data_IF_466317466206
#
_entry.id   IF_466317466206
#
_cell.length_a   1.000
_cell.length_b   1.000
_cell.length_c   1.000
_cell.angle_alpha   90.00
_cell.angle_beta   90.00
_cell.angle_gamma   90.00
#
_symmetry.space_group_name_H-M   'P 1'
#
loop_
_entity.id
_entity.type
_entity.pdbx_description
1 polymer ?
#
# COMPACT_ATOMS: atom_id res chain seq x y z
N UNK A 1 -15.35 12.56 -1.07
CA UNK A 1 -15.46 12.65 -2.47
C UNK A 1 -14.81 11.87 -3.33
N UNK A 2 -15.03 10.36 -3.56
CA UNK A 2 -14.26 9.90 -4.56
C UNK A 2 -13.97 10.70 -5.67
N UNK A 3 -12.94 10.97 -6.25
CA UNK A 3 -12.95 11.60 -7.61
C UNK A 3 -13.00 10.18 -8.31
N UNK A 4 -14.38 9.98 -8.47
CA UNK A 4 -14.83 9.04 -9.59
C UNK A 4 -14.99 10.82 -10.36
N UNK A 5 -13.89 10.44 -11.75
CA UNK A 5 -13.78 11.12 -12.85
C UNK A 5 -15.31 10.99 -13.63
N UNK A 6 -16.70 10.76 -13.52
CA UNK A 6 -17.48 10.25 -14.34
C UNK A 6 -17.10 10.68 -16.07
N UNK A 7 -17.74 9.18 -16.56
CA UNK A 7 -17.63 9.93 -18.00
C UNK A 7 -18.78 10.59 -18.12
N UNK A 8 -19.63 11.63 -17.89
CA UNK A 8 -19.69 12.57 -17.56
C UNK A 8 -19.02 14.08 -17.64
N UNK A 9 -18.33 13.40 -16.36
CA UNK A 9 -17.20 14.85 -16.21
C UNK A 9 -15.75 15.16 -17.02
N UNK A 10 -15.56 13.86 -17.56
CA UNK A 10 -14.69 13.58 -18.65
C UNK A 10 -14.92 14.01 -20.05
N UNK A 11 -16.58 14.04 -20.27
CA UNK A 11 -17.04 14.22 -21.77
C UNK A 11 -17.31 16.10 -21.56
N UNK A 12 -17.93 16.64 -20.46
CA UNK A 12 -18.04 17.67 -20.53
C UNK A 12 -16.15 18.73 -20.33
N UNK A 13 -15.22 17.86 -19.71
CA UNK A 13 -14.13 18.42 -19.79
C UNK A 13 -13.65 18.13 -21.38
N UNK A 14 -13.57 17.16 -22.04
CA UNK A 14 -13.37 17.10 -23.42
C UNK A 14 -14.60 17.90 -24.40
N UNK A 15 -15.24 18.21 -24.17
CA UNK A 15 -16.23 19.44 -24.56
C UNK A 15 -15.42 21.08 -24.85
N UNK A 16 -15.00 21.16 -23.16
CA UNK A 16 -13.75 22.39 -23.39
C UNK A 16 -13.26 22.13 -23.65
N UNK A 17 -12.29 21.20 -23.48
CA UNK A 17 -11.14 20.78 -24.02
C UNK A 17 -10.65 20.97 -25.56
N UNK A 18 -11.89 20.29 -26.90
CA UNK A 18 -11.79 20.68 -27.82
C UNK A 18 -12.20 21.55 -28.47
N UNK A 19 -13.39 21.81 -27.99
CA UNK A 19 -13.67 23.38 -28.85
C UNK A 19 -14.34 23.03 -30.04
N UNK A 20 -14.50 21.85 -30.49
CA UNK A 20 -15.06 21.30 -31.60
C UNK A 20 -16.47 20.23 -31.32
N UNK A 21 -17.63 21.40 -31.69
CA UNK A 21 -18.62 20.73 -31.21
C UNK A 21 -18.82 19.41 -32.28
N UNK A 22 -18.61 19.06 -33.55
CA UNK A 22 -18.75 17.79 -33.92
C UNK A 22 -17.75 16.65 -33.54
N UNK A 23 -16.75 16.90 -33.20
CA UNK A 23 -15.80 16.36 -32.61
C UNK A 23 -16.22 16.17 -30.61
N UNK A 24 -16.87 16.44 -30.45
CA UNK A 24 -17.26 16.52 -28.94
C UNK A 24 -18.53 15.91 -28.63
N UNK A 25 -19.67 15.70 -30.11
CA UNK A 25 -20.86 15.01 -30.28
C UNK A 25 -20.32 13.83 -30.34
N UNK A 26 -19.24 13.45 -31.78
CA UNK A 26 -18.79 12.35 -31.85
C UNK A 26 -17.86 11.24 -30.68
N UNK A 27 -17.41 11.95 -29.93
CA UNK A 27 -17.43 11.52 -29.14
C UNK A 27 -18.12 11.10 -27.46
N UNK A 28 -19.15 12.03 -27.50
CA UNK A 28 -20.40 11.80 -26.34
C UNK A 28 -21.48 10.54 -27.08
N UNK A 29 -21.72 10.43 -28.52
CA UNK A 29 -22.15 8.78 -28.94
C UNK A 29 -21.40 7.43 -28.78
N UNK A 30 -19.74 7.48 -29.27
CA UNK A 30 -19.23 6.70 -29.21
C UNK A 30 -19.45 6.52 -27.42
N UNK A 31 -18.79 7.22 -26.74
CA UNK A 31 -18.93 6.65 -24.93
C UNK A 31 -20.14 6.17 -24.39
N UNK A 32 -21.60 6.88 -25.27
CA UNK A 32 -22.75 6.29 -24.76
C UNK A 32 -23.31 4.45 -25.15
N UNK A 33 -22.67 4.49 -26.82
CA UNK A 33 -22.57 3.16 -27.35
C UNK A 33 -21.98 1.99 -26.64
N UNK A 34 -20.31 2.51 -26.19
CA UNK A 34 -19.60 1.48 -25.28
C UNK A 34 -20.19 1.21 -24.18
N UNK A 35 -20.96 2.24 -23.68
CA UNK A 35 -21.38 1.66 -22.49
C UNK A 35 -23.19 0.85 -22.35
N UNK A 36 -23.80 1.02 -23.35
CA UNK A 36 -25.07 0.43 -23.67
C UNK A 36 -24.77 -0.84 -24.39
N UNK A 37 -24.31 -0.74 -25.48
CA UNK A 37 -24.19 -2.24 -26.44
C UNK A 37 -22.57 -3.16 -26.02
N UNK A 38 -21.53 -2.48 -25.24
CA UNK A 38 -20.73 -3.01 -24.75
C UNK A 38 -20.58 -3.39 -23.43
N UNK A 39 -21.18 -2.80 -22.52
CA UNK A 39 -21.45 -2.99 -21.22
C UNK A 39 -19.49 -2.85 -20.43
N UNK A 40 -18.91 -2.20 -21.33
CA UNK A 40 -17.76 -1.83 -20.50
C UNK A 40 -17.88 -0.68 -19.14
N UNK A 41 -16.88 -0.67 -18.57
CA UNK A 41 -16.62 0.02 -17.47
C UNK A 41 -16.29 1.63 -17.34
N UNK A 42 -16.77 2.29 -16.63
CA UNK A 42 -16.48 3.64 -17.37
C UNK A 42 -14.92 4.12 -17.30
N UNK A 43 -14.46 3.40 -16.33
CA UNK A 43 -12.83 3.76 -16.33
C UNK A 43 -12.15 3.49 -18.20
N UNK A 44 -12.74 2.13 -18.13
CA UNK A 44 -12.58 1.82 -19.98
C UNK A 44 -13.29 2.71 -20.93
N UNK A 45 -13.88 3.47 -20.74
CA UNK A 45 -14.66 4.42 -21.79
C UNK A 45 -13.78 5.77 -21.45
N UNK A 46 -13.28 6.09 -19.94
CA UNK A 46 -12.79 7.08 -20.06
C UNK A 46 -11.13 6.64 -20.47
N UNK A 47 -10.28 5.57 -20.76
CA UNK A 47 -8.95 5.64 -21.04
C UNK A 47 -9.26 6.11 -22.34
N UNK A 48 -10.43 5.70 -23.55
CA UNK A 48 -10.25 5.45 -24.48
C UNK A 48 -10.73 7.34 -24.94
N UNK A 49 -11.93 7.76 -24.10
CA UNK A 49 -12.05 9.61 -24.44
C UNK A 49 -10.52 10.44 -24.12
N UNK A 50 -10.00 10.33 -22.91
CA UNK A 50 -8.76 10.92 -22.96
C UNK A 50 -7.98 10.73 -24.12
N UNK A 51 -7.51 9.56 -24.85
CA UNK A 51 -6.51 9.76 -25.68
C UNK A 51 -7.19 9.98 -27.15
N UNK A 52 -8.24 10.13 -27.39
CA UNK A 52 -9.43 10.76 -28.02
C UNK A 52 -9.14 11.85 -28.07
N UNK A 53 -9.28 12.84 -27.14
CA UNK A 53 -9.07 13.90 -26.96
C UNK A 53 -7.55 14.44 -27.53
N UNK A 54 -6.36 13.74 -27.61
CA UNK A 54 -5.58 14.15 -27.52
C UNK A 54 -5.22 13.70 -28.81
N UNK A 55 -5.70 12.58 -29.53
CA UNK A 55 -5.50 12.63 -31.38
C UNK A 55 -6.38 13.51 -31.87
N UNK A 56 -7.89 14.13 -31.32
CA UNK A 56 -8.61 15.22 -31.81
C UNK A 56 -7.59 16.78 -32.03
N UNK A 57 -7.15 16.80 -30.74
CA UNK A 57 -6.35 17.93 -30.91
C UNK A 57 -5.13 18.00 -32.13
N UNK A 58 -4.66 16.57 -32.05
CA UNK A 58 -3.25 16.60 -33.23
C UNK A 58 -3.73 16.69 -34.74
N UNK A 59 -5.22 16.39 -34.70
CA UNK A 59 -5.86 16.10 -36.24
C UNK A 59 -7.14 16.74 -35.93
N UNK A 60 -7.69 18.17 -36.38
CA UNK A 60 -8.52 18.63 -35.97
C UNK A 60 -9.47 18.23 -36.98
N UNK A 61 -9.31 18.90 -37.96
CA UNK A 61 -9.99 19.01 -39.37
C UNK A 61 -10.17 17.11 -39.97
N UNK A 62 -8.98 16.53 -40.06
CA UNK A 62 -9.35 14.87 -40.28
C UNK A 62 -9.78 14.26 -39.39
N UNK A 63 -10.41 14.37 -38.05
CA UNK A 63 -10.42 13.61 -36.75
C UNK A 63 -11.39 12.42 -37.23
N UNK A 64 -12.50 13.32 -37.82
CA UNK A 64 -14.03 12.43 -37.85
C UNK A 64 -13.33 11.41 -38.96
N UNK A 65 -12.83 11.65 -40.52
CA UNK A 65 -13.04 10.76 -41.24
C UNK A 65 -11.33 10.88 -41.62
N UNK A 66 -10.40 10.07 -40.82
CA UNK A 66 -9.13 10.16 -41.25
C UNK A 66 -8.74 9.38 -42.71
N UNK A 67 -7.41 9.99 -43.45
CA UNK A 67 -6.86 9.05 -44.25
C UNK A 67 -5.84 8.29 -43.92
N UNK A 68 -5.44 7.38 -44.35
CA UNK A 68 -4.20 6.21 -43.59
C UNK A 68 -2.85 6.67 -43.59
N UNK A 69 -2.65 7.87 -44.27
CA UNK A 69 -1.39 9.23 -43.76
C UNK A 69 -1.61 9.77 -42.88
N UNK A 70 -2.48 10.40 -42.72
CA UNK A 70 -3.46 11.45 -41.53
C UNK A 70 -2.82 10.56 -39.87
N UNK A 71 -3.19 8.74 -39.65
CA UNK A 71 -2.97 8.10 -38.82
C UNK A 71 -1.58 7.37 -38.72
N UNK A 72 -0.65 7.91 -39.61
CA UNK A 72 0.53 7.48 -39.91
C UNK A 72 1.29 8.25 -38.90
N UNK A 73 0.72 9.88 -39.27
CA UNK A 73 1.43 11.30 -38.89
C UNK A 73 1.13 11.56 -37.54
N UNK A 74 0.32 10.99 -36.96
CA UNK A 74 -0.16 11.02 -35.84
C UNK A 74 0.17 9.99 -34.78
N UNK A 75 0.45 8.92 -35.35
CA UNK A 75 1.31 7.63 -34.76
C UNK A 75 2.68 8.05 -34.36
N UNK A 76 3.72 8.49 -35.74
CA UNK A 76 4.91 8.98 -35.85
C UNK A 76 4.90 10.38 -34.45
N UNK A 77 4.34 11.42 -34.91
CA UNK A 77 4.33 12.33 -33.69
C UNK A 77 3.92 11.80 -32.17
N UNK A 78 3.18 10.74 -32.01
CA UNK A 78 3.13 10.26 -30.89
C UNK A 78 4.48 9.87 -30.07
N UNK A 79 5.64 9.25 -31.08
CA UNK A 79 6.78 8.25 -31.51
C UNK A 79 7.63 9.21 -31.09
N UNK A 80 7.66 10.29 -31.59
CA UNK A 80 8.77 11.31 -32.01
C UNK A 80 8.75 11.84 -30.19
N UNK A 81 7.62 11.93 -29.36
CA UNK A 81 7.74 12.53 -28.41
C UNK A 81 8.70 12.13 -26.99
N UNK A 82 9.85 13.03 -27.19
CA UNK A 82 10.55 12.40 -25.59
C UNK A 82 9.93 11.90 -24.12
N UNK A 83 8.82 12.37 -23.52
CA UNK A 83 7.94 11.85 -22.37
C UNK A 83 6.73 11.04 -22.52
N UNK A 84 6.87 10.21 -23.73
CA UNK A 84 6.02 9.56 -24.59
C UNK A 84 6.28 7.93 -24.07
N UNK A 85 5.95 7.07 -23.30
CA UNK A 85 6.56 5.66 -22.87
C UNK A 85 6.11 4.67 -24.53
N UNK A 86 6.73 3.77 -25.05
CA UNK A 86 6.48 2.82 -26.42
C UNK A 86 4.70 1.71 -25.74
N UNK A 87 4.92 1.74 -24.09
CA UNK A 87 3.25 1.30 -24.08
C UNK A 87 2.04 2.25 -24.17
N UNK A 88 2.47 3.57 -23.57
CA UNK A 88 1.61 4.84 -23.82
C UNK A 88 1.35 5.26 -25.51
N UNK A 89 2.20 4.58 -26.67
CA UNK A 89 1.57 5.01 -27.77
C UNK A 89 0.75 3.83 -28.45
N UNK A 90 0.97 1.68 -27.63
CA UNK A 90 0.63 0.94 -27.54
C UNK A 90 -1.08 1.38 -27.28
N UNK A 91 -0.96 2.44 -26.33
CA UNK A 91 -2.62 2.31 -25.96
C UNK A 91 -3.61 3.35 -26.67
N UNK A 92 -2.73 4.60 -27.18
CA UNK A 92 -3.26 5.12 -28.34
C UNK A 92 -3.60 4.26 -29.25
N UNK A 93 -2.56 3.31 -29.78
CA UNK A 93 -3.11 2.46 -30.92
C UNK A 93 -4.38 1.95 -30.93
N UNK A 94 -4.29 1.15 -29.44
CA UNK A 94 -5.87 0.74 -29.26
C UNK A 94 -7.26 1.50 -29.14
N UNK A 95 -6.77 2.90 -28.94
CA UNK A 95 -8.20 3.40 -28.33
C UNK A 95 -8.51 4.10 -29.99
N UNK A 96 -7.11 4.02 -31.28
CA UNK A 96 -7.63 4.75 -32.66
C UNK A 96 -8.23 3.51 -33.21
N UNK A 97 -7.90 2.48 -32.68
CA UNK A 97 -8.59 0.94 -33.55
C UNK A 97 -9.92 0.87 -33.06
N UNK A 98 -10.32 1.43 -31.62
CA UNK A 98 -11.50 0.87 -30.87
C UNK A 98 -12.47 1.95 -31.63
N UNK A 99 -12.40 3.40 -31.57
CA UNK A 99 -13.01 4.17 -31.85
C UNK A 99 -13.29 4.06 -33.43
N UNK A 100 -12.24 4.46 -34.55
CA UNK A 100 -12.42 4.20 -35.79
C UNK A 100 -13.10 3.04 -35.97
N UNK A 101 -13.13 1.74 -35.62
CA UNK A 101 -14.09 0.55 -35.89
C UNK A 101 -15.67 0.89 -35.49
N UNK A 102 -16.01 1.44 -34.40
CA UNK A 102 -16.44 2.30 -34.06
C UNK A 102 -17.88 3.23 -35.05
N UNK A 103 -16.74 4.44 -35.80
CA UNK A 103 -17.25 4.99 -36.74
C UNK A 103 -17.21 5.27 -37.90
N UNK A 104 -16.65 4.32 -38.80
CA UNK A 104 -16.22 3.96 -39.75
C UNK A 104 -16.84 2.53 -40.50
N UNK A 105 -17.05 2.41 -41.85
CA UNK A 105 -17.75 1.15 -42.07
C UNK A 105 -16.90 0.19 -42.76
N UNK A 106 -16.76 -1.10 -42.48
CA UNK A 106 -16.33 -1.89 -42.23
C UNK A 106 -15.29 -1.66 -43.40
N UNK A 107 -15.70 -1.83 -44.77
CA UNK A 107 -14.80 -1.54 -45.66
C UNK A 107 -13.97 -0.29 -45.14
N UNK A 108 -14.28 0.95 -45.03
CA UNK A 108 -12.85 1.80 -44.64
C UNK A 108 -11.63 1.80 -43.20
N UNK A 109 -12.77 0.63 -42.21
CA UNK A 109 -11.69 0.44 -41.12
C UNK A 109 -10.91 -0.61 -42.28
N UNK A 110 -11.14 -1.59 -42.79
CA UNK A 110 -9.90 -2.60 -43.20
C UNK A 110 -8.96 -1.48 -44.02
N UNK A 111 -9.68 -0.49 -45.10
CA UNK A 111 -8.06 0.49 -45.62
C UNK A 111 -7.87 0.96 -45.21
N UNK A 112 -8.02 2.07 -43.88
CA UNK A 112 -7.51 3.14 -43.41
C UNK A 112 -6.97 2.74 -42.21
N UNK A 113 -7.14 1.74 -41.25
CA UNK A 113 -7.11 1.42 -39.92
C UNK A 113 -6.50 0.04 -39.22
N UNK A 114 -6.81 -1.20 -40.33
CA UNK A 114 -6.62 -2.07 -39.99
C UNK A 114 -4.89 -2.84 -39.70
N UNK A 115 -3.93 -2.01 -40.45
CA UNK A 115 -2.71 -2.32 -40.54
C UNK A 115 -1.91 -1.89 -38.90
N UNK A 116 -2.62 -1.01 -38.50
CA UNK A 116 -2.31 -0.31 -36.98
C UNK A 116 -2.50 -1.95 -36.31
N UNK A 117 -1.26 -2.33 -36.33
CA UNK A 117 -1.06 -3.79 -35.45
C UNK A 117 -0.73 -3.17 -33.73
N UNK A 118 -1.64 -3.96 -32.58
CA UNK A 118 -1.48 -3.57 -31.34
C UNK A 118 -0.78 -4.96 -30.81
N UNK A 119 0.51 -4.32 -30.42
CA UNK A 119 1.26 -5.58 -29.48
C UNK A 119 0.55 -5.75 -27.80
N UNK A 120 0.27 -7.25 -27.60
CA UNK A 120 -0.23 -7.58 -26.70
C UNK A 120 0.78 -7.23 -25.32
N UNK A 121 0.83 -6.88 -24.51
CA UNK A 121 1.55 -6.88 -23.45
C UNK A 121 2.90 -8.13 -23.74
N UNK A 122 3.90 -7.76 -24.03
CA UNK A 122 5.15 -8.84 -24.05
C UNK A 122 6.20 -8.24 -23.39
N UNK A 123 5.71 -8.23 -21.90
CA UNK A 123 7.34 -7.44 -21.14
C UNK A 123 7.51 -8.42 -20.53
N UNK A 124 7.97 -9.67 -20.85
CA UNK A 124 8.30 -10.30 -19.86
C UNK A 124 9.78 -10.11 -18.84
N UNK A 125 9.68 -9.13 -18.69
CA UNK A 125 11.07 -8.29 -17.35
C UNK A 125 10.51 -8.57 -15.93
N UNK A 126 11.14 -9.71 -15.72
CA UNK A 126 10.70 -10.01 -14.44
C UNK A 126 11.49 -8.51 -13.49
N UNK A 127 11.17 -7.66 -12.87
CA UNK A 127 11.42 -7.14 -11.93
C UNK A 127 12.57 -7.70 -11.23
N UNK A 128 13.93 -7.57 -10.99
CA UNK A 128 15.12 -7.65 -10.94
C UNK A 128 14.69 -7.21 -9.19
N UNK A 129 15.51 -8.25 -8.55
CA UNK A 129 15.37 -8.06 -6.63
C UNK A 129 15.58 -7.18 -6.15
N UNK A 130 16.65 -6.08 -6.48
CA UNK A 130 17.04 -4.93 -6.77
C UNK A 130 15.62 -3.80 -6.48
N UNK A 131 14.27 -3.96 -7.58
CA UNK A 131 13.56 -3.36 -7.63
C UNK A 131 12.13 -3.76 -6.24
N UNK A 132 12.19 -4.58 -5.64
CA UNK A 132 11.69 -5.02 -4.72
C UNK A 132 11.33 -3.85 -3.35
N UNK A 133 10.49 -4.06 -1.93
CA UNK A 133 10.77 -3.08 -0.96
C UNK A 133 11.51 -4.41 0.08
N UNK A 134 12.66 -3.42 0.47
CA UNK A 134 13.22 -4.51 1.56
C UNK A 134 12.62 -4.63 2.88
N UNK A 135 13.04 -5.26 3.82
CA UNK A 135 12.57 -4.99 5.11
C UNK A 135 12.99 -3.95 5.85
N UNK A 136 14.10 -3.49 5.64
CA UNK A 136 14.56 -1.79 6.26
C UNK A 136 13.56 -0.69 5.67
N UNK A 137 13.99 -0.66 4.26
CA UNK A 137 12.81 0.15 3.61
C UNK A 137 11.53 0.41 4.01
N UNK A 138 11.06 -0.88 4.18
CA UNK A 138 9.55 -0.99 4.99
C UNK A 138 9.39 -0.35 6.43
N UNK A 139 10.50 -1.05 7.21
CA UNK A 139 10.13 -0.58 8.57
C UNK A 139 10.26 0.94 8.62
N UNK A 140 11.48 1.91 8.13
CA UNK A 140 12.28 2.97 8.01
C UNK A 140 10.63 4.00 7.32
N UNK A 141 9.93 3.16 6.28
CA UNK A 141 8.40 3.84 5.93
C UNK A 141 7.60 3.48 7.18
N UNK A 142 7.59 2.53 7.82
CA UNK A 142 6.79 2.38 8.94
C UNK A 142 6.85 3.15 10.09
N UNK A 143 7.91 3.63 10.73
CA UNK A 143 8.39 4.39 11.77
C UNK A 143 8.10 5.71 11.35
N UNK A 144 8.27 6.25 9.99
CA UNK A 144 7.97 7.20 9.31
C UNK A 144 6.81 7.79 9.09
N UNK A 145 6.00 6.54 9.50
CA UNK A 145 4.40 7.10 9.14
C UNK A 145 3.82 7.96 10.33
N UNK A 146 3.23 9.20 10.28
CA UNK A 146 2.48 9.71 11.50
C UNK A 146 1.64 9.45 12.09
N UNK A 147 0.61 9.05 10.95
CA UNK A 147 -0.49 8.21 11.75
C UNK A 147 -0.73 6.67 12.03
N UNK A 148 -1.63 6.11 12.91
CA UNK A 148 -1.15 4.53 13.11
C UNK A 148 -2.25 4.13 11.76
N UNK A 149 -3.42 5.05 11.18
CA UNK A 149 -3.80 4.76 10.20
C UNK A 149 -2.88 4.26 8.88
N UNK A 150 -2.06 5.36 8.60
CA UNK A 150 -0.66 4.82 7.45
C UNK A 150 0.08 3.80 7.86
N UNK A 151 0.21 3.23 9.73
CA UNK A 151 1.42 2.57 9.53
C UNK A 151 0.31 1.13 9.35
N UNK A 152 -0.75 1.45 9.57
CA UNK A 152 -1.33 0.18 9.16
C UNK A 152 -1.92 -0.25 7.57
N UNK A 153 -2.00 1.06 6.92
CA UNK A 153 -2.12 0.81 5.65
C UNK A 153 -1.23 0.18 4.73
N UNK A 154 0.09 0.97 5.06
CA UNK A 154 1.66 0.21 4.09
C UNK A 154 1.64 -0.96 4.46
N UNK A 155 2.00 -1.48 6.08
CA UNK A 155 1.98 -2.57 6.77
C UNK A 155 1.35 -4.05 5.96
N UNK A 156 -0.41 -3.41 5.44
CA UNK A 156 -1.37 -4.31 5.54
C UNK A 156 -0.81 -4.70 3.81
N UNK A 157 -0.49 -3.45 3.32
CA UNK A 157 -0.28 -3.58 1.58
C UNK A 157 1.05 -4.47 1.49
N UNK A 158 2.03 -4.47 2.18
CA UNK A 158 3.57 -5.18 2.48
C UNK A 158 2.90 -7.02 2.81
N UNK A 159 2.27 -6.63 3.25
CA UNK A 159 1.76 -7.99 4.19
C UNK A 159 0.68 -8.99 3.06
N UNK A 160 -0.44 -8.25 2.87
CA UNK A 160 -1.35 -9.34 2.25
C UNK A 160 -1.20 -9.14 0.65
N UNK A 161 -0.58 -8.36 0.22
CA UNK A 161 0.14 -8.45 -1.66
C UNK A 161 -1.41 -7.88 -1.67
N UNK A 162 -2.52 -7.40 -1.41
CA UNK A 162 -3.54 -7.08 -2.47
C UNK A 162 -3.45 -5.77 -3.29
N UNK A 163 -4.58 -5.49 -3.74
CA UNK A 163 -4.41 -4.64 -4.46
C UNK A 163 -4.67 -2.92 -3.72
N UNK A 164 -4.53 -2.08 -3.94
CA UNK A 164 -4.32 -1.21 -3.08
C UNK A 164 -6.10 -0.45 -3.12
N UNK A 165 -6.95 -1.05 -3.97
CA UNK A 165 -8.43 -0.70 -4.68
C UNK A 165 -9.05 -1.88 -3.56
N UNK A 166 -8.51 -2.88 -3.31
CA UNK A 166 -9.39 -4.59 -2.63
C UNK A 166 -8.85 -3.33 -1.45
N UNK A 167 -7.91 -2.81 -1.12
CA UNK A 167 -7.76 -2.44 0.82
C UNK A 167 -8.36 -1.48 0.84
N UNK A 168 -8.49 -0.52 0.09
CA UNK A 168 -9.33 1.12 0.53
C UNK A 168 -10.85 0.57 -0.05
N UNK A 169 -10.98 -0.59 -0.69
CA UNK A 169 -12.81 -1.02 -0.06
C UNK A 169 -13.19 -1.88 0.61
N UNK A 170 -12.17 -2.34 1.66
CA UNK A 170 -12.21 -3.49 2.59
C UNK A 170 -13.06 -2.80 3.76
N UNK A 171 -14.09 -3.29 4.51
CA UNK A 171 -14.91 -2.94 5.70
C UNK A 171 -14.26 -3.74 7.04
N UNK A 172 -14.98 -2.97 8.25
CA UNK A 172 -14.65 -3.90 9.18
C UNK A 172 -15.35 -4.81 9.11
N UNK A 173 -16.58 -5.17 8.95
CA UNK A 173 -16.38 -6.66 8.85
C UNK A 173 -16.21 -7.80 7.97
N UNK A 174 -15.28 -7.19 6.69
CA UNK A 174 -14.49 -8.44 6.33
C UNK A 174 -12.99 -8.74 6.91
N UNK A 175 -12.42 -8.08 8.42
CA UNK A 175 -11.98 -8.12 8.91
C UNK A 175 -12.13 -9.50 10.02
N UNK A 176 -11.99 -10.63 9.54
CA UNK A 176 -11.73 -11.83 10.74
C UNK A 176 -10.67 -12.30 11.61
N UNK A 177 -10.98 -11.73 12.61
CA UNK A 177 -9.48 -12.70 13.68
C UNK A 177 -9.48 -13.66 14.18
N UNK A 178 -8.38 -14.20 14.51
CA UNK A 178 -8.06 -15.53 15.30
C UNK A 178 -6.94 -15.08 15.91
N UNK A 179 -6.26 -16.71 16.38
CA UNK A 179 -5.15 -16.74 17.18
C UNK A 179 -3.91 -16.60 16.64
N UNK A 180 -3.75 -16.98 15.12
CA UNK A 180 -2.63 -16.69 13.84
C UNK A 180 -2.93 -15.64 13.81
N UNK A 181 -3.84 -14.70 13.29
CA UNK A 181 -3.52 -13.52 12.51
C UNK A 181 -4.93 -12.85 12.24
N UNK A 182 -5.15 -12.33 10.37
CA UNK A 182 -6.32 -11.89 10.43
C UNK A 182 -6.38 -12.52 9.15
N UNK A 183 -7.89 -12.79 8.95
CA UNK A 183 -8.47 -13.37 7.48
C UNK A 183 -9.25 -11.94 6.44
N UNK A 184 -8.57 -11.68 5.51
CA UNK A 184 -8.97 -10.32 4.70
C UNK A 184 -10.45 -10.97 4.06
N UNK A 185 -11.46 -10.63 3.98
CA UNK A 185 -12.30 -11.25 2.65
C UNK A 185 -12.28 -9.87 1.83
N UNK A 186 -11.82 -10.33 0.90
CA UNK A 186 -11.42 -8.95 -0.59
C UNK A 186 -12.50 -9.26 -1.57
N UNK A 187 -12.90 -7.95 -1.92
CA UNK A 187 -13.70 -8.41 -3.83
C UNK A 187 -12.92 -7.16 -4.41
N UNK A 188 -12.78 -7.92 -5.49
CA UNK A 188 -11.96 -7.21 -7.14
C UNK A 188 -12.23 -7.63 -7.98
N UNK A 189 -11.40 -6.98 -8.94
CA UNK A 189 -12.14 -7.32 -10.68
C UNK A 189 -12.29 -8.92 -10.70
N UNK A 190 -11.19 -9.73 -9.96
CA UNK A 190 -10.79 -11.02 -10.10
C UNK A 190 -11.80 -12.05 -9.41
N UNK A 191 -13.12 -11.35 -8.85
CA UNK A 191 -13.83 -12.01 -7.92
C UNK A 191 -13.40 -11.52 -6.34
N UNK A 192 -14.32 -12.41 -5.57
CA UNK A 192 -13.99 -12.49 -3.98
C UNK A 192 -12.74 -13.44 -3.57
N UNK A 193 -11.99 -13.37 -2.81
CA UNK A 193 -11.20 -14.11 -1.83
C UNK A 193 -11.42 -14.15 -0.83
N UNK A 194 -10.40 -14.92 0.15
CA UNK A 194 -9.70 -14.65 1.16
C UNK A 194 -8.45 -15.00 1.14
N UNK A 195 -7.99 -13.66 2.51
CA UNK A 195 -6.05 -13.38 2.17
C UNK A 195 -5.58 -13.24 3.52
N UNK A 196 -5.36 -14.57 4.04
CA UNK A 196 -4.39 -14.57 5.12
C UNK A 196 -2.94 -13.59 5.25
N UNK A 197 -3.38 -12.75 6.36
CA UNK A 197 -2.32 -12.02 7.06
C UNK A 197 -1.72 -12.92 8.51
N UNK A 198 -0.36 -12.44 8.62
CA UNK A 198 0.19 -13.26 9.85
C UNK A 198 1.59 -12.41 10.28
N UNK A 199 1.73 -11.49 9.43
CA UNK A 199 2.89 -11.00 9.59
C UNK A 199 2.76 -9.48 10.15
N UNK A 200 3.98 -8.62 10.27
CA UNK A 200 3.56 -7.61 11.34
C UNK A 200 2.57 -6.52 10.93
N UNK A 201 2.15 -6.73 9.85
CA UNK A 201 0.83 -5.85 9.60
C UNK A 201 -0.48 -6.25 10.49
N UNK A 202 -0.76 -7.23 11.44
CA UNK A 202 -1.68 -7.38 12.24
C UNK A 202 -1.72 -6.59 13.55
N UNK A 203 -1.02 -6.58 14.45
CA UNK A 203 -0.59 -5.74 15.54
C UNK A 203 -0.93 -3.93 15.41
N UNK A 204 -0.34 -3.32 13.92
CA UNK A 204 -1.08 -1.93 13.77
C UNK A 204 -1.96 -2.56 12.85
N UNK A 205 -2.73 -3.21 12.53
CA UNK A 205 -4.36 -3.41 11.84
C UNK A 205 -5.17 -3.32 12.82
N UNK A 206 -4.84 -4.25 14.14
CA UNK A 206 -5.71 -3.82 15.43
C UNK A 206 -5.67 -2.72 16.17
N UNK A 207 -4.54 -2.10 16.43
CA UNK A 207 -4.33 -0.29 16.80
C UNK A 207 -5.37 0.49 16.02
N UNK A 208 -5.02 -0.17 14.54
CA UNK A 208 -5.75 1.14 14.05
C UNK A 208 -7.60 0.92 14.18
N UNK A 209 -7.58 -0.26 14.27
CA UNK A 209 -8.88 -0.46 14.16
C UNK A 209 -10.23 0.17 15.33
N UNK A 210 -9.23 0.08 16.35
CA UNK A 210 -9.39 0.19 17.78
C UNK A 210 -9.47 1.59 18.22
N UNK A 211 -9.03 2.54 17.06
CA UNK A 211 -8.59 3.78 17.44
C UNK A 211 -9.88 4.61 16.03
N UNK A 212 -10.50 3.41 15.25
CA UNK A 212 -11.11 4.09 14.42
C UNK A 212 -12.26 5.14 14.69
N UNK A 213 -11.98 5.68 13.75
CA UNK A 213 -13.92 6.64 14.63
C UNK A 213 -15.29 6.41 14.16
N UNK A 214 -15.58 4.88 13.81
CA UNK A 214 -16.34 4.30 13.46
C UNK A 214 -16.73 2.66 13.16
N UNK A 215 -15.85 2.53 14.84
CA UNK A 215 -15.17 1.19 14.62
C UNK A 215 -16.56 -0.17 14.96
N UNK A 216 -17.45 1.05 15.70
CA UNK A 216 -18.64 -0.21 15.76
C UNK A 216 -19.49 -0.14 14.96
N UNK A 217 -19.43 0.65 13.60
CA UNK A 217 -19.62 0.14 12.58
C UNK A 217 -19.38 -0.62 11.33
N UNK A 218 -20.08 -2.32 11.22
CA UNK A 218 -19.29 -3.43 10.13
C UNK A 218 -18.95 -2.76 8.73
N UNK A 219 -20.03 -2.26 8.30
CA UNK A 219 -19.85 -1.55 7.26
C UNK A 219 -19.14 -0.29 6.52
N UNK A 220 -18.34 0.13 7.48
CA UNK A 220 -17.42 1.46 7.08
C UNK A 220 -16.05 0.54 6.79
N UNK A 221 -15.68 1.51 5.84
CA UNK A 221 -14.19 0.91 5.19
C UNK A 221 -13.04 1.65 6.30
N UNK A 222 -12.29 0.22 6.52
CA UNK A 222 -11.09 0.25 7.46
C UNK A 222 -10.42 1.01 7.30
N UNK A 223 -9.95 1.69 6.03
CA UNK A 223 -9.47 3.10 5.98
C UNK A 223 -10.63 4.20 5.24
N UNK A 224 -10.60 5.24 6.46
CA UNK A 224 -10.90 6.17 6.70
C UNK A 224 -10.02 7.65 6.12
N UNK A 225 -10.21 8.93 5.53
CA UNK A 225 -9.67 10.66 5.88
C UNK A 225 -9.26 10.52 7.20
N UNK A 226 -8.42 10.99 7.86
CA UNK A 226 -7.72 11.51 9.19
C UNK A 226 -7.99 13.16 9.00
N UNK A 227 -8.24 13.53 7.92
CA UNK A 227 -8.20 14.97 7.30
C UNK A 227 -9.30 15.84 8.29
N UNK A 228 -8.84 16.70 8.32
CA UNK A 228 -10.26 17.50 8.94
C UNK A 228 -11.56 18.16 7.85
N UNK A 229 -11.37 18.05 6.76
CA UNK A 229 -11.96 18.48 5.56
C UNK A 229 -13.14 17.03 5.34
N UNK A 230 -12.42 15.91 5.51
CA UNK A 230 -13.18 14.69 5.21
C UNK A 230 -13.01 13.48 6.17
N UNK A 231 -12.99 14.09 7.62
CA UNK A 231 -12.48 13.06 8.21
C UNK A 231 -14.15 12.40 8.81
N UNK A 232 -13.38 11.00 8.96
CA UNK A 232 -14.60 9.84 8.57
C UNK A 232 -14.96 9.30 7.31
N UNK A 233 -14.46 10.14 6.34
CA UNK A 233 -15.15 9.74 5.17
C UNK A 233 -13.57 8.47 4.16
N UNK A 234 -14.56 7.38 3.56
CA UNK A 234 -13.48 6.51 2.90
C UNK A 234 -12.61 6.70 2.16
N UNK A 235 -11.53 6.93 2.70
CA UNK A 235 -9.95 7.33 1.90
C UNK A 235 -10.02 6.65 0.28
N UNK A 236 -9.75 7.90 -0.13
CA UNK A 236 -9.45 7.54 -1.88
C UNK A 236 -7.68 7.84 -1.96
N UNK A 237 -7.58 6.98 -3.59
CA UNK A 237 -6.49 6.52 -3.75
C UNK A 237 -5.47 7.51 -3.90
N UNK A 238 -5.77 9.23 -4.13
CA UNK A 238 -4.78 10.49 -4.42
C UNK A 238 -4.48 10.58 -2.91
N UNK A 239 -4.98 10.58 -1.96
CA UNK A 239 -5.05 10.64 -0.53
C UNK A 239 -3.74 9.46 -0.32
N UNK A 240 -4.28 8.59 -0.59
CA UNK A 240 -3.14 6.82 -0.10
C UNK A 240 -1.61 7.18 -0.77
N UNK A 241 -1.86 8.14 -1.86
CA UNK A 241 -0.79 8.13 -2.60
C UNK A 241 0.08 9.52 -2.02
N UNK A 242 -0.47 10.11 -1.56
CA UNK A 242 0.26 11.88 -0.31
C UNK A 242 0.55 10.93 0.18
N UNK A 243 0.15 10.12 1.23
CA UNK A 243 0.08 9.67 2.28
C UNK A 243 1.92 8.68 2.34
N UNK A 244 1.74 7.90 1.10
CA UNK A 244 2.84 7.31 1.12
C UNK A 244 4.20 8.45 1.12
N UNK A 245 4.14 9.49 -0.43
CA UNK A 245 4.80 10.48 -0.79
C UNK A 245 5.27 10.86 0.60
N UNK A 246 4.85 11.35 1.49
CA UNK A 246 5.08 11.75 2.53
C UNK A 246 5.66 11.28 4.04
N UNK A 247 5.65 9.89 4.23
CA UNK A 247 5.98 9.03 4.66
C UNK A 247 7.41 8.57 4.17
N UNK A 248 7.57 8.34 2.93
CA UNK A 248 8.50 8.20 2.06
C UNK A 248 10.09 9.55 1.94
N UNK A 249 9.38 10.74 1.91
CA UNK A 249 10.13 11.44 2.11
C UNK A 249 11.02 12.32 3.14
N UNK A 250 9.72 11.40 4.52
CA UNK A 250 10.33 11.74 6.33
C UNK A 250 11.48 10.54 6.03
N UNK A 251 11.13 9.35 5.44
CA UNK A 251 12.12 8.01 5.72
C UNK A 251 13.67 8.15 4.88
N UNK A 252 13.53 9.15 4.43
CA UNK A 252 14.87 9.81 3.51
C UNK A 252 14.54 8.44 2.15
N UNK A 253 13.89 8.24 2.25
CA UNK A 253 13.40 6.73 0.80
C UNK A 253 13.55 7.80 -0.64
N UNK A 254 14.46 7.98 -1.45
CA UNK A 254 14.68 8.36 -2.69
C UNK A 254 13.76 7.60 -4.12
N UNK A 255 13.86 6.69 -3.37
CA UNK A 255 13.11 5.19 -4.72
C UNK A 255 11.79 5.50 -5.25
N UNK A 256 11.41 5.14 -5.84
CA UNK A 256 10.11 5.19 -6.46
C UNK A 256 9.19 3.98 -5.77
N UNK A 257 8.71 4.09 -4.61
CA UNK A 257 7.52 2.88 -4.08
C UNK A 257 6.48 3.42 -4.26
N UNK A 258 5.42 2.68 -5.30
CA UNK A 258 3.66 2.73 -5.51
C UNK A 258 3.48 1.37 -4.98
N UNK A 259 2.25 1.38 -4.82
CA UNK A 259 0.95 0.62 -4.07
C UNK A 259 1.30 -0.80 -4.88
N UNK A 260 1.27 -0.99 -5.81
CA UNK A 260 2.03 -2.27 -7.10
C UNK A 260 3.53 -2.94 -6.59
N UNK A 261 4.20 -2.04 -6.02
CA UNK A 261 5.46 -2.48 -5.49
C UNK A 261 5.37 -3.64 -4.28
N UNK A 262 4.52 -3.21 -3.36
CA UNK A 262 4.44 -3.96 -2.79
C UNK A 262 4.13 -5.28 -2.95
N UNK A 263 2.97 -5.60 -3.93
CA UNK A 263 2.15 -6.33 -4.44
C UNK A 263 3.29 -7.78 -5.01
N UNK A 264 4.29 -6.97 -6.09
CA UNK A 264 5.63 -7.25 -6.14
C UNK A 264 6.24 -8.19 -5.41
N UNK A 265 6.20 -7.61 -4.63
CA UNK A 265 7.42 -8.15 -3.58
C UNK A 265 6.61 -9.18 -2.17
N UNK A 266 5.66 -8.91 -2.28
CA UNK A 266 4.86 -10.16 -1.38
C UNK A 266 4.34 -11.37 -2.59
N UNK A 267 4.14 -11.13 -3.39
CA UNK A 267 4.28 -12.44 -4.43
C UNK A 267 5.53 -12.92 -4.95
N UNK A 268 6.53 -12.24 -4.76
CA UNK A 268 7.93 -12.56 -5.14
C UNK A 268 8.31 -13.70 -3.36
N UNK A 269 8.12 -13.03 -2.38
CA UNK A 269 8.27 -14.00 -1.43
C UNK A 269 7.81 -15.08 -1.00
N UNK A 270 6.15 -15.11 -1.17
CA UNK A 270 5.16 -15.91 -1.41
C UNK A 270 5.70 -17.14 -2.32
N UNK A 271 5.88 -16.77 -3.78
CA UNK A 271 6.54 -17.50 -4.93
C UNK A 271 8.11 -18.53 -4.09
N UNK A 272 8.76 -17.88 -3.69
CA UNK A 272 9.75 -18.79 -2.65
C UNK A 272 9.47 -19.64 -1.34
N UNK A 273 8.10 -19.88 -1.03
CA UNK A 273 7.66 -20.70 0.06
C UNK A 273 6.41 -21.04 0.33
N UNK A 274 5.30 -20.61 -1.09
CA UNK A 274 4.54 -21.79 -0.76
C UNK A 274 4.61 -22.50 -2.59
N UNK A 275 3.07 -22.91 -2.72
CA UNK A 275 3.55 -23.72 -4.13
C UNK A 275 2.08 -22.84 -4.49
N UNK A 276 2.29 -23.15 -5.88
CA UNK A 276 1.68 -22.47 -6.92
C UNK A 276 0.03 -21.84 -6.61
N UNK A 277 -0.63 -23.19 -6.13
CA UNK A 277 -1.84 -23.14 -6.00
C UNK A 277 -2.44 -21.82 -5.11
N UNK A 278 -1.99 -22.19 -3.65
CA UNK A 278 -1.38 -21.83 -2.29
C UNK A 278 -1.31 -19.66 -2.87
N UNK A 279 -0.43 -19.48 -3.65
CA UNK A 279 0.04 -18.11 -3.95
C UNK A 279 -0.99 -17.66 -5.09
N UNK A 280 -1.21 -18.31 -5.89
CA UNK A 280 -2.93 -17.69 -7.06
C UNK A 280 -3.69 -17.41 -6.25
N UNK A 281 -4.21 -18.13 -5.35
CA UNK A 281 -5.06 -18.28 -3.70
C UNK A 281 -5.36 -16.81 -3.23
N UNK A 282 -3.92 -16.57 -2.79
CA UNK A 282 -3.69 -15.41 -1.94
C UNK A 282 -4.04 -14.08 -2.67
N UNK A 283 -3.15 -14.29 -3.87
CA UNK A 283 -2.31 -12.97 -5.10
C UNK A 283 -4.32 -12.97 -5.84
N UNK A 284 -5.01 -14.04 -5.57
CA UNK A 284 -5.96 -13.42 -6.52
C UNK A 284 -5.75 -13.82 -8.57
N UNK A 285 -4.89 -15.02 -8.68
CA UNK A 285 -4.77 -15.25 -9.85
C UNK A 285 -5.01 -16.80 -10.69
N UNK A 286 -5.98 -16.56 -11.83
CA UNK A 286 -5.90 -18.02 -12.01
C UNK A 286 -4.62 -18.54 -12.80
N UNK A 287 -5.19 -19.76 -12.31
CA UNK A 287 -3.99 -20.96 -12.69
C UNK A 287 -3.63 -20.76 -14.52
N UNK A 288 -1.89 -20.64 -14.70
CA UNK A 288 -1.49 -20.47 -15.50
C UNK A 288 -1.53 -19.44 -16.32
N UNK A 289 -2.06 -17.74 -15.30
CA UNK A 289 -1.80 -16.51 -16.25
C UNK A 289 -0.37 -16.00 -16.29
N UNK A 290 -0.64 -15.33 -17.19
CA UNK A 290 0.77 -14.29 -17.10
C UNK A 290 1.57 -14.20 -15.72
N UNK A 291 0.59 -13.63 -14.62
CA UNK A 291 0.92 -12.98 -14.05
C UNK A 291 1.66 -14.07 -12.90
N UNK A 292 0.77 -15.01 -12.67
CA UNK A 292 1.42 -16.58 -12.20
C UNK A 292 2.82 -17.51 -12.82
N UNK A 293 2.72 -17.00 -14.22
CA UNK A 293 4.28 -17.46 -14.37
C UNK A 293 5.41 -16.20 -14.60
N UNK A 294 5.48 -15.33 -14.14
CA UNK A 294 6.04 -14.15 -13.78
C UNK A 294 6.36 -14.63 -12.90
N UNK A 295 6.12 -14.98 -11.46
CA UNK A 295 6.77 -15.79 -9.79
C UNK A 295 7.29 -17.35 -10.29
N UNK A 296 6.49 -18.06 -10.86
CA UNK A 296 6.42 -19.13 -10.69
C UNK A 296 8.20 -20.39 -10.98
N UNK A 297 8.84 -19.39 -11.72
CA UNK A 297 10.25 -19.41 -11.67
C UNK A 297 10.86 -19.32 -10.69
N UNK A 298 10.31 -18.30 -9.74
CA UNK A 298 11.16 -18.30 -8.27
C UNK A 298 11.39 -19.69 -7.46
N UNK A 299 9.77 -20.16 -7.47
CA UNK A 299 9.92 -21.30 -6.97
C UNK A 299 10.91 -22.19 -7.20
N UNK A 300 11.27 -22.54 -8.56
CA UNK A 300 12.27 -22.96 -9.14
C UNK A 300 13.87 -23.12 -8.32
N UNK A 301 14.15 -21.70 -8.45
CA UNK A 301 15.31 -21.50 -7.49
C UNK A 301 15.15 -21.88 -6.02
N UNK A 302 14.27 -22.10 -5.40
CA UNK A 302 13.97 -22.81 -3.68
C UNK A 302 14.07 -24.42 -4.22
N UNK A 303 13.38 -24.73 -5.37
CA UNK A 303 13.73 -26.20 -5.95
C UNK A 303 15.50 -26.71 -5.86
N UNK A 304 15.84 -25.87 -6.41
CA UNK A 304 17.88 -25.87 -6.32
C UNK A 304 18.19 -25.57 -4.91
N UNK A 305 17.80 -24.80 -4.21
CA UNK A 305 17.72 -24.84 -2.73
C UNK A 305 17.54 -26.17 -1.69
N UNK A 306 16.19 -26.39 -2.29
CA UNK A 306 15.73 -27.42 -1.63
C UNK A 306 16.57 -28.78 -1.96
N UNK A 307 16.74 -28.61 -3.12
CA UNK A 307 17.93 -30.29 -3.66
C UNK A 307 18.81 -29.98 -2.46
N UNK A 308 19.91 -28.77 -2.65
CA UNK A 308 20.58 -28.86 -2.18
C UNK A 308 21.19 -28.53 -0.28
N UNK A 309 19.92 -28.32 0.55
CA UNK A 309 19.56 -28.65 1.46
C UNK A 309 19.47 -30.68 2.07
N UNK A 310 18.82 -30.77 1.34
CA UNK A 310 18.46 -32.10 1.03
C UNK A 310 19.68 -32.61 0.54
N UNK A 311 20.61 -32.41 0.00
CA UNK A 311 22.36 -33.20 -0.11
C UNK A 311 22.97 -32.50 1.00
N UNK A 312 22.36 -31.83 2.16
CA UNK A 312 23.60 -31.47 3.17
C UNK A 312 23.96 -30.21 3.03
N UNK A 313 23.60 -29.55 2.35
CA UNK A 313 24.81 -28.46 1.09
C UNK A 313 23.94 -27.02 2.06
N UNK A 314 24.37 -26.24 2.70
CA UNK A 314 23.68 -24.89 3.20
C UNK A 314 24.14 -23.68 2.25
N UNK A 315 23.64 -23.24 1.55
CA UNK A 315 23.88 -22.09 0.58
C UNK A 315 23.28 -21.06 1.06
N UNK A 316 24.33 -19.76 1.43
CA UNK A 316 23.97 -18.55 1.68
C UNK A 316 22.91 -18.08 1.19
N UNK A 317 21.79 -17.83 2.29
CA UNK A 317 20.56 -17.22 2.18
C UNK A 317 20.37 -15.72 2.04
N UNK A 318 20.03 -15.53 0.94
CA UNK A 318 19.63 -13.84 0.83
C UNK A 318 18.69 -13.75 1.84
N UNK A 319 19.40 -12.44 2.32
CA UNK A 319 18.79 -12.07 3.73
C UNK A 319 17.81 -10.61 3.46
N UNK A 320 17.88 -10.01 1.98
CA UNK A 320 17.50 -8.85 1.58
C UNK A 320 15.71 -8.73 1.43
N UNK A 321 14.96 -9.82 1.64
CA UNK A 321 13.63 -9.91 1.06
C UNK A 321 13.12 -10.79 2.06
N UNK A 322 12.53 -10.64 3.16
CA UNK A 322 11.76 -11.85 4.09
C UNK A 322 10.68 -11.36 4.78
N UNK A 323 9.55 -12.47 4.92
CA UNK A 323 8.66 -12.18 6.23
C UNK A 323 9.10 -11.49 7.26
N UNK A 324 8.13 -10.71 7.60
CA UNK A 324 8.34 -9.75 8.98
C UNK A 324 7.31 -10.51 9.75
N UNK A 325 7.62 -11.48 10.87
CA UNK A 325 6.61 -11.72 11.61
C UNK A 325 6.40 -10.99 12.91
N UNK A 326 5.18 -10.67 13.57
CA UNK A 326 5.04 -10.19 14.87
C UNK A 326 6.05 -11.36 16.29
N UNK A 327 6.08 -10.75 16.82
CA UNK A 327 6.82 -11.52 18.37
C UNK A 327 5.64 -11.26 19.26
N UNK A 328 5.19 -11.83 19.84
CA UNK A 328 4.51 -11.51 21.30
C UNK A 328 5.15 -11.56 22.35
N UNK A 329 5.02 -10.83 23.41
CA UNK A 329 5.53 -10.50 24.55
C UNK A 329 5.59 -11.07 25.54
N UNK A 330 6.87 -11.92 25.73
CA UNK A 330 6.89 -12.55 26.97
C UNK A 330 6.14 -12.29 28.72
N UNK A 331 5.92 -11.47 28.85
CA UNK A 331 4.93 -10.66 29.77
C UNK A 331 3.19 -11.19 29.64
N UNK A 332 2.84 -10.38 28.56
CA UNK A 332 1.48 -10.08 28.55
C UNK A 332 0.83 -10.90 26.98
N UNK A 333 1.49 -11.32 26.11
CA UNK A 333 1.06 -12.39 25.10
C UNK A 333 0.69 -11.69 24.23
N UNK A 334 0.56 -10.38 24.46
CA UNK A 334 0.34 -9.54 22.98
C UNK A 334 0.92 -9.28 21.79
N UNK A 335 0.54 -9.56 20.63
CA UNK A 335 1.10 -9.38 19.21
C UNK A 335 2.30 -8.11 19.17
N UNK A 336 3.51 -8.16 18.89
CA UNK A 336 4.11 -6.92 18.50
C UNK A 336 4.99 -6.89 17.21
N UNK A 337 5.42 -5.46 16.60
CA UNK A 337 5.68 -5.83 15.61
C UNK A 337 7.19 -6.63 16.01
N UNK A 338 7.73 -7.15 14.58
CA UNK A 338 9.20 -7.46 14.90
C UNK A 338 10.41 -6.47 15.25
N UNK A 339 10.40 -5.30 14.88
CA UNK A 339 10.92 -4.19 15.06
C UNK A 339 10.52 -3.82 16.37
N UNK A 340 9.87 -3.89 16.99
CA UNK A 340 9.42 -3.71 18.14
C UNK A 340 10.24 -3.21 19.49
N UNK A 341 10.83 -2.02 20.00
CA UNK A 341 11.67 -1.75 20.81
C UNK A 341 10.99 -2.26 22.57
N UNK A 342 9.73 -1.61 22.68
CA UNK A 342 8.43 -2.20 23.54
C UNK A 342 7.46 -2.73 23.55
N UNK A 343 6.93 -3.03 24.31
CA UNK A 343 5.62 -3.99 23.99
C UNK A 343 4.13 -2.72 24.12
N UNK A 344 4.03 -2.90 23.43
CA UNK A 344 2.86 -1.73 22.78
C UNK A 344 1.65 -1.95 23.48
N UNK A 345 1.47 -3.08 24.65
CA UNK A 345 0.04 -2.76 25.39
C UNK A 345 0.80 -2.91 27.21
N UNK A 346 2.02 -3.58 27.51
CA UNK A 346 2.66 -3.73 28.83
C UNK A 346 3.90 -2.60 29.17
N UNK A 347 4.42 -2.37 28.35
CA UNK A 347 5.72 -1.42 27.83
C UNK A 347 6.86 -2.05 28.46
N UNK A 348 6.70 -3.25 28.53
CA UNK A 348 7.71 -4.41 28.71
C UNK A 348 9.36 -4.49 27.59
N UNK A 349 10.46 -4.00 27.74
CA UNK A 349 11.18 -3.90 26.93
C UNK A 349 11.17 -5.16 26.26
N UNK A 350 11.68 -5.03 24.77
CA UNK A 350 11.44 -6.39 24.07
C UNK A 350 12.78 -6.78 23.36
N UNK A 351 14.16 -6.00 23.60
CA UNK A 351 14.96 -5.78 23.14
C UNK A 351 16.20 -5.85 24.48
N UNK A 352 17.53 -6.66 24.22
CA UNK A 352 18.26 -6.55 25.15
C UNK A 352 18.54 -4.92 25.50
N UNK A 353 19.20 -4.08 24.17
CA UNK A 353 19.84 -2.88 24.61
C UNK A 353 18.13 -2.34 25.04
N UNK A 354 17.15 -2.23 25.30
CA UNK A 354 16.34 -1.36 25.55
C UNK A 354 16.08 -1.86 27.25
N UNK A 355 16.21 -3.07 27.52
CA UNK A 355 16.40 -3.39 28.89
C UNK A 355 17.63 -3.02 29.84
N UNK A 356 18.86 -2.93 28.66
CA UNK A 356 20.05 -2.28 29.27
C UNK A 356 19.59 -0.41 29.34
N UNK A 357 19.34 -0.15 28.71
CA UNK A 357 18.95 1.06 28.84
C UNK A 357 17.51 1.47 30.26
N UNK A 358 16.97 0.60 30.21
CA UNK A 358 16.03 1.32 31.23
C UNK A 358 16.50 0.99 32.44
N UNK A 359 18.12 -0.31 33.40
CA UNK A 359 18.70 -0.54 33.81
C UNK A 359 19.34 0.92 34.39
N UNK A 360 20.06 1.31 33.50
CA UNK A 360 21.20 2.19 33.80
C UNK A 360 20.43 3.58 33.95
N UNK A 361 18.90 3.52 33.64
CA UNK A 361 18.10 4.93 33.89
C UNK A 361 17.62 4.44 35.75
N UNK A 362 17.31 3.39 35.62
CA UNK A 362 17.35 3.34 37.35
C UNK A 362 18.06 3.34 37.92
N UNK A 363 18.99 2.11 37.85
CA UNK A 363 20.25 2.97 38.73
C UNK A 363 20.51 4.83 38.97
N UNK A 364 20.40 5.34 37.52
CA UNK A 364 20.35 6.61 38.01
C UNK A 364 19.65 7.61 38.25
N UNK A 365 18.29 7.60 38.45
CA UNK A 365 17.12 7.47 39.40
C UNK A 365 17.37 7.42 40.97
N UNK A 366 17.97 5.70 41.10
CA UNK A 366 18.04 5.27 42.24
C UNK A 366 19.11 6.11 43.14
N UNK A 367 20.35 6.40 42.47
CA UNK A 367 21.66 7.44 42.94
C UNK A 367 20.95 9.04 43.09
N UNK A 368 20.53 9.50 42.15
CA UNK A 368 19.49 10.62 42.56
C UNK A 368 18.21 10.65 43.37
N UNK A 369 17.73 10.28 44.05
CA UNK A 369 16.65 10.02 45.06
C UNK A 369 17.73 9.67 46.79
N UNK A 370 18.92 8.69 46.76
CA UNK A 370 19.54 8.77 47.90
C UNK A 370 19.86 9.94 47.71
N UNK A 371 20.93 10.54 46.55
CA UNK A 371 21.85 12.12 47.33
C UNK A 371 20.83 12.88 47.56
N UNK A 372 19.60 12.91 46.94
CA UNK A 372 18.69 14.13 47.65
C UNK A 372 18.01 13.55 49.19
N UNK A 373 17.90 12.74 49.50
CA UNK A 373 18.19 12.19 51.30
C UNK A 373 16.14 12.01 51.52
N UNK A 374 15.71 11.87 50.10
CA UNK A 374 14.37 11.66 49.83
C UNK A 374 13.75 10.44 50.26
N UNK A 375 14.34 9.75 50.92
CA UNK A 375 14.61 8.17 51.23
C UNK A 375 14.69 7.51 52.03
N UNK A 376 13.45 7.87 53.10
CA UNK A 376 14.10 7.24 54.51
C UNK A 376 14.37 5.28 54.34
N UNK A 377 14.92 5.05 55.41
CA UNK A 377 16.00 3.59 55.26
C UNK A 377 15.03 2.27 55.37
N UNK A 378 13.69 3.21 56.02
CA UNK A 378 12.63 1.99 56.14
C UNK A 378 11.75 1.74 54.44
N UNK A 379 11.73 3.02 54.28
CA UNK A 379 10.85 2.97 53.22
C UNK A 379 11.81 2.47 52.02
N UNK A 380 13.22 2.59 51.58
CA UNK A 380 14.05 1.63 50.64
C UNK A 380 13.76 0.18 50.83
N UNK A 381 13.46 -0.14 51.99
CA UNK A 381 13.09 -1.83 52.34
C UNK A 381 11.93 -2.12 52.06
N UNK A 382 11.08 -1.26 52.33
CA UNK A 382 9.54 -1.84 51.65
C UNK A 382 9.75 -1.76 50.19
N UNK A 383 10.54 -0.64 48.76
CA UNK A 383 10.46 -0.37 47.99
C UNK A 383 11.47 -2.03 47.43
N UNK A 384 12.84 -2.14 47.95
CA UNK A 384 13.06 -3.45 47.55
C UNK A 384 12.53 -4.69 47.78
N UNK A 385 11.76 -5.25 48.59
CA UNK A 385 11.07 -6.54 48.53
C UNK A 385 9.79 -6.47 47.76
N UNK A 386 9.60 -5.30 46.78
CA UNK A 386 8.47 -4.97 46.00
C UNK A 386 8.69 -5.54 44.77
N UNK A 387 7.65 -6.18 43.62
CA UNK A 387 8.16 -6.51 42.25
C UNK A 387 8.51 -5.49 41.40
N UNK A 388 9.39 -5.98 40.46
CA UNK A 388 10.03 -4.93 39.77
C UNK A 388 8.90 -4.07 38.63
N UNK A 389 7.75 -4.65 38.71
CA UNK A 389 6.31 -3.81 37.83
C UNK A 389 5.51 -2.59 38.27
N UNK A 390 5.92 -2.70 39.77
CA UNK A 390 4.93 -1.73 40.94
C UNK A 390 6.06 -0.56 41.25
N UNK A 391 7.79 -0.74 41.25
CA UNK A 391 8.68 -0.09 41.66
C UNK A 391 9.02 1.06 40.94
N UNK A 392 8.77 1.09 39.81
CA UNK A 392 8.88 1.99 38.66
C UNK A 392 7.49 2.92 39.19
N UNK A 393 6.29 2.39 39.40
CA UNK A 393 5.15 3.27 38.94
C UNK A 393 5.50 4.66 40.11
N UNK A 394 5.93 3.39 41.52
CA UNK A 394 6.06 4.60 42.82
C UNK A 394 7.04 5.20 42.68
N UNK A 395 8.33 5.24 42.54
CA UNK A 395 9.50 6.03 42.30
C UNK A 395 9.14 6.93 41.25
N UNK A 396 8.33 6.92 40.39
CA UNK A 396 8.43 8.09 39.44
C UNK A 396 7.12 9.15 40.13
N UNK A 397 5.73 8.43 40.98
CA UNK A 397 5.13 9.34 41.71
C UNK A 397 6.09 9.84 42.68
N UNK A 398 7.14 9.83 43.49
CA UNK A 398 7.38 10.41 44.45
C UNK A 398 8.14 11.08 44.11
N UNK A 399 9.07 10.88 43.17
CA UNK A 399 10.19 12.30 42.24
C UNK A 399 8.80 13.15 41.61
N UNK A 400 7.69 13.55 40.84
CA UNK A 400 6.55 13.93 40.73
C UNK A 400 6.40 14.67 42.13
N UNK A 401 5.97 14.27 42.81
CA UNK A 401 5.65 14.75 44.50
C UNK A 401 7.01 15.78 44.50
N UNK A 402 8.18 15.29 44.51
CA UNK A 402 9.19 16.09 45.33
C UNK A 402 9.49 17.15 44.33
N UNK A 403 9.25 17.22 43.02
CA UNK A 403 9.25 18.39 42.36
C UNK A 403 8.18 19.02 42.37
N UNK A 404 6.97 18.97 42.53
CA UNK A 404 5.53 19.96 42.82
C UNK A 404 6.22 20.25 44.58
N UNK A 405 6.63 19.86 45.04
CA UNK A 405 7.13 20.52 46.39
C UNK A 405 8.01 21.44 45.85
N UNK A 406 9.07 21.22 45.54
CA UNK A 406 10.31 22.35 45.28
C UNK A 406 9.69 23.60 44.49
N UNK A 407 7.94 23.67 43.84
CA UNK A 407 7.78 24.71 42.99
C UNK A 407 6.73 25.95 44.25
N UNK A 408 6.32 25.12 45.56
CA UNK A 408 5.70 25.61 46.38
C UNK A 408 6.75 26.35 47.61
N UNK A 409 7.77 25.91 47.58
CA UNK A 409 8.81 26.38 48.59
C UNK A 409 9.06 27.51 47.74
N UNK A 410 9.14 27.97 46.60
CA UNK A 410 9.66 29.18 45.82
C UNK A 410 8.41 30.27 46.42
N UNK A 411 7.49 30.61 46.66
CA UNK A 411 6.38 30.75 46.08
C UNK A 411 5.92 31.36 48.02
N UNK A 412 6.89 30.82 48.94
CA UNK A 412 6.33 30.98 50.28
C UNK A 412 7.30 31.64 51.47
N UNK A 413 8.64 32.47 50.29
CA UNK A 413 9.33 33.35 51.11
C UNK A 413 8.90 34.40 50.77
N UNK A 414 8.18 35.88 51.49
CA UNK A 414 7.38 36.89 51.24
C UNK A 414 8.31 37.17 52.71
#
# INVERSE_FOLDING_TARGET
MIYKDTVEQELERNERLIGIKPISDSLKSFATDLKIQEGLTDHRIIFYLIRLRVLSKMMPDVFLNPSMEDLKSAIVNLQSKSNISPRTVEDYKQAIRKYYKWKLSDREFQKRVQWIKVRGNSVNRLKKSEEMVSVDEMHKLIENCISVRDKALFSLLYDSGCRVGEILTLRIRDLQNDQWGTVLHVSGKTGERMVRIVGDSVPYLREWVQQHPKANNPDSMVFVSTSAQAYSEPMNYPEMARALNRAKKRAGITRRIHPHLFRHTRASILASRVAEAPLESQMGWIHGSRQTRTYVHLSAKDQDMAILKAYGIKPEEDNTVRDISPKACPRCNALNPSNAVYCRKCWLPLTIEATLELKVKEEHIERELENKGLIDERVKALIENMPESERTGILTAIIQMALTQKDKKIIGNH
#
